data_IF_645553562697
#
_entry.id   IF_645553562697
#
_cell.length_a   1.000
_cell.length_b   1.000
_cell.length_c   1.000
_cell.angle_alpha   90.00
_cell.angle_beta   90.00
_cell.angle_gamma   90.00
#
_symmetry.space_group_name_H-M   'P 1'
#
loop_
_entity.id
_entity.type
_entity.pdbx_description
1 polymer ?
#
# COMPACT_ATOMS: atom_id res chain seq x y z
N UNK A 1 31.36 -23.02 -9.80
CA UNK A 1 31.23 -22.03 -11.01
C UNK A 1 29.90 -22.23 -11.53
N UNK A 2 29.06 -22.75 -11.67
CA UNK A 2 27.68 -23.03 -12.44
C UNK A 2 26.86 -22.11 -11.45
N UNK A 3 26.87 -22.25 -10.41
CA UNK A 3 26.24 -20.96 -9.87
C UNK A 3 26.40 -19.73 -9.82
N UNK A 4 27.29 -19.03 -9.62
CA UNK A 4 27.74 -17.85 -10.27
C UNK A 4 27.02 -17.47 -11.06
N UNK A 5 27.01 -18.15 -12.39
CA UNK A 5 26.87 -18.03 -13.64
C UNK A 5 25.00 -17.76 -14.19
N UNK A 6 24.74 -18.62 -13.29
CA UNK A 6 22.99 -18.59 -12.92
C UNK A 6 22.36 -17.39 -12.23
N UNK A 7 23.60 -17.47 -11.08
CA UNK A 7 22.81 -15.78 -10.39
C UNK A 7 23.30 -14.33 -10.71
N UNK A 8 24.37 -14.60 -12.05
CA UNK A 8 24.56 -13.39 -12.76
C UNK A 8 23.47 -13.39 -13.74
N UNK A 9 22.99 -14.09 -14.56
CA UNK A 9 21.96 -14.37 -15.44
C UNK A 9 20.59 -14.02 -15.08
N UNK A 10 20.20 -14.06 -13.96
CA UNK A 10 19.41 -13.44 -12.81
C UNK A 10 19.36 -12.13 -12.66
N UNK A 11 20.54 -11.74 -12.05
CA UNK A 11 20.64 -10.58 -11.94
C UNK A 11 20.33 -9.50 -13.35
N UNK A 12 21.25 -9.84 -14.18
CA UNK A 12 21.17 -9.20 -15.44
C UNK A 12 19.68 -9.47 -16.19
N UNK A 13 19.03 -10.29 -16.34
CA UNK A 13 17.95 -11.02 -16.90
C UNK A 13 16.92 -10.83 -16.20
N UNK A 14 16.34 -10.67 -15.02
CA UNK A 14 15.21 -11.27 -14.63
C UNK A 14 15.26 -10.19 -13.01
N UNK A 15 16.08 -9.70 -12.47
CA UNK A 15 16.17 -8.08 -11.32
C UNK A 15 15.39 -7.22 -11.55
N UNK A 16 14.45 -6.99 -11.11
CA UNK A 16 13.69 -5.41 -10.67
C UNK A 16 14.24 -4.69 -10.37
N UNK A 17 14.48 -3.56 -10.56
CA UNK A 17 15.01 -2.58 -9.82
C UNK A 17 14.21 -1.61 -9.86
N UNK A 18 13.58 -1.16 -9.07
CA UNK A 18 12.88 0.40 -8.63
C UNK A 18 13.69 1.34 -8.19
N UNK A 19 14.00 2.50 -8.61
CA UNK A 19 14.77 3.49 -8.36
C UNK A 19 14.56 4.67 -7.72
N UNK A 20 14.38 5.32 -7.20
CA UNK A 20 14.48 6.68 -6.23
C UNK A 20 13.51 7.36 -7.12
N UNK A 21 13.77 7.93 -8.21
CA UNK A 21 13.53 8.87 -9.23
C UNK A 21 11.83 8.35 -10.06
N UNK A 22 12.30 7.14 -10.24
CA UNK A 22 10.86 6.12 -10.68
C UNK A 22 10.00 5.83 -9.06
N UNK A 23 10.14 5.97 -8.08
CA UNK A 23 9.36 5.99 -7.00
C UNK A 23 8.59 7.69 -6.89
N UNK A 24 9.68 8.77 -7.23
CA UNK A 24 9.15 9.97 -7.14
C UNK A 24 8.09 10.30 -7.96
N UNK A 25 8.46 9.57 -9.27
CA UNK A 25 7.60 10.08 -10.52
C UNK A 25 6.08 9.57 -10.18
N UNK A 26 6.41 8.19 -9.74
CA UNK A 26 4.75 7.86 -9.73
C UNK A 26 4.25 8.20 -8.28
N UNK A 27 4.67 9.20 -7.42
CA UNK A 27 4.57 9.60 -6.47
C UNK A 27 3.14 11.34 -7.03
N UNK A 28 4.97 11.79 -7.27
CA UNK A 28 4.08 13.30 -8.41
C UNK A 28 3.30 12.37 -9.41
N UNK A 29 2.58 11.82 -9.74
CA UNK A 29 1.84 11.41 -10.56
C UNK A 29 0.03 10.95 -9.89
N UNK A 30 0.31 10.55 -8.94
CA UNK A 30 -1.00 10.14 -8.44
C UNK A 30 -1.73 10.99 -7.84
N UNK A 31 -1.45 12.20 -7.40
CA UNK A 31 -2.88 13.13 -7.73
C UNK A 31 -3.21 13.51 -8.72
N UNK A 32 -2.34 14.27 -9.84
CA UNK A 32 -2.48 14.75 -10.83
C UNK A 32 -3.62 13.80 -12.16
N UNK A 33 -3.28 12.58 -11.65
CA UNK A 33 -3.90 11.21 -12.58
C UNK A 33 -5.12 10.42 -11.82
N UNK A 34 -5.02 10.66 -10.86
CA UNK A 34 -5.97 9.63 -9.86
C UNK A 34 -6.90 10.27 -8.89
N UNK A 35 -6.29 10.74 -7.78
CA UNK A 35 -7.28 11.44 -7.14
C UNK A 35 -7.57 12.51 -7.49
N UNK A 36 -7.13 13.38 -8.28
CA UNK A 36 -8.10 14.23 -9.00
C UNK A 36 -9.31 13.96 -9.69
N UNK A 37 -9.18 12.92 -10.47
CA UNK A 37 -9.90 12.09 -11.55
C UNK A 37 -11.08 11.72 -10.44
N UNK A 38 -10.92 11.06 -9.35
CA UNK A 38 -11.98 10.70 -8.92
C UNK A 38 -12.85 11.83 -7.80
N UNK A 39 -12.25 12.65 -7.67
CA UNK A 39 -12.85 13.90 -6.80
C UNK A 39 -13.74 14.48 -7.59
N UNK A 40 -13.27 14.22 -9.18
CA UNK A 40 -14.00 15.51 -10.58
C UNK A 40 -15.48 14.12 -10.47
N UNK A 41 -15.23 12.84 -10.94
CA UNK A 41 -16.04 12.13 -11.13
C UNK A 41 -17.17 12.21 -9.86
N UNK A 42 -16.93 12.39 -8.58
CA UNK A 42 -17.79 12.70 -7.72
C UNK A 42 -18.42 14.13 -7.45
N UNK A 43 -17.83 14.93 -7.93
CA UNK A 43 -18.29 16.33 -8.32
C UNK A 43 -19.31 15.89 -8.94
N UNK A 44 -19.13 15.93 -10.24
CA UNK A 44 -20.09 15.26 -11.40
C UNK A 44 -21.11 14.69 -10.80
N UNK A 45 -20.88 13.63 -10.68
CA UNK A 45 -22.07 12.83 -10.09
C UNK A 45 -23.43 13.32 -9.22
N UNK A 46 -22.28 14.14 -8.00
CA UNK A 46 -22.97 15.05 -6.77
C UNK A 46 -24.22 16.32 -7.38
N UNK A 47 -23.29 16.92 -8.50
CA UNK A 47 -23.97 17.99 -9.54
C UNK A 47 -25.04 17.40 -10.26
N UNK A 48 -25.23 16.42 -10.81
CA UNK A 48 -25.75 16.05 -11.69
C UNK A 48 -24.85 16.26 -13.20
N UNK A 49 -23.35 16.38 -13.40
CA UNK A 49 -23.21 17.16 -14.50
C UNK A 49 -22.67 15.76 -15.62
N UNK A 50 -22.62 15.93 -16.85
CA UNK A 50 -21.90 14.97 -16.98
C UNK A 50 -19.82 14.96 -17.02
N UNK A 51 -19.77 13.98 -16.47
CA UNK A 51 -18.41 13.72 -16.15
C UNK A 51 -17.26 14.36 -16.84
N UNK A 52 -17.77 14.75 -18.17
CA UNK A 52 -16.77 14.70 -19.47
C UNK A 52 -16.60 16.47 -19.43
N UNK A 53 -17.68 16.90 -18.67
CA UNK A 53 -17.64 18.54 -18.43
C UNK A 53 -16.71 19.44 -17.47
N UNK A 54 -15.40 18.87 -18.01
CA UNK A 54 -14.53 19.36 -16.77
C UNK A 54 -14.11 20.61 -16.35
N UNK A 55 -14.81 21.41 -17.31
CA UNK A 55 -14.81 22.73 -16.49
C UNK A 55 -15.81 23.36 -16.20
N UNK A 56 -16.98 22.57 -16.36
CA UNK A 56 -18.21 22.97 -15.46
C UNK A 56 -17.96 22.53 -13.80
N UNK A 57 -17.04 20.97 -14.07
CA UNK A 57 -17.49 20.70 -12.34
C UNK A 57 -16.15 21.01 -11.80
N UNK A 58 -15.48 21.89 -12.81
CA UNK A 58 -14.14 22.38 -11.38
C UNK A 58 -14.67 23.67 -11.41
N UNK A 59 -15.54 24.72 -11.57
CA UNK A 59 -16.54 25.58 -11.27
C UNK A 59 -17.38 25.83 -10.66
N UNK A 60 -17.48 24.83 -10.33
CA UNK A 60 -18.79 23.95 -9.13
C UNK A 60 -18.00 23.95 -7.44
N UNK A 61 -18.77 24.67 -6.59
CA UNK A 61 -18.24 24.77 -5.38
C UNK A 61 -17.87 23.47 -4.49
N UNK A 62 -19.10 22.09 -5.22
CA UNK A 62 -18.65 20.93 -4.71
C UNK A 62 -17.59 20.31 -5.09
N UNK A 63 -16.60 20.53 -6.38
CA UNK A 63 -15.81 19.97 -6.16
C UNK A 63 -14.31 20.45 -5.40
N UNK A 64 -14.29 21.77 -5.41
CA UNK A 64 -13.71 23.05 -4.44
C UNK A 64 -13.87 22.10 -2.75
N UNK A 65 -15.33 22.03 -2.04
CA UNK A 65 -15.50 21.17 -1.76
C UNK A 65 -14.72 20.17 -0.71
N UNK A 66 -15.16 19.34 -2.17
CA UNK A 66 -14.62 17.27 -2.07
C UNK A 66 -13.14 17.42 -1.81
N UNK A 67 -12.64 18.29 -2.71
CA UNK A 67 -10.91 18.63 -2.54
C UNK A 67 -10.51 18.55 -1.35
N UNK A 68 -11.01 19.86 -0.74
CA UNK A 68 -10.85 20.06 0.90
C UNK A 68 -11.12 19.18 1.59
N UNK A 69 -12.04 18.80 1.61
CA UNK A 69 -12.42 17.36 2.93
C UNK A 69 -12.44 15.98 2.20
N UNK A 70 -10.57 16.08 1.53
CA UNK A 70 -9.71 14.59 1.34
C UNK A 70 -9.13 14.70 2.56
N UNK A 71 -9.03 13.63 3.25
CA UNK A 71 -8.09 13.45 3.83
C UNK A 71 -6.35 12.16 3.74
N UNK A 72 -5.50 12.60 3.76
CA UNK A 72 -4.42 11.43 3.40
C UNK A 72 -3.84 10.95 4.74
N UNK A 73 -3.80 9.84 4.87
CA UNK A 73 -3.20 8.93 5.47
C UNK A 73 -2.00 7.87 5.08
N UNK A 74 -1.01 7.91 6.02
CA UNK A 74 0.05 7.08 5.85
C UNK A 74 0.07 5.42 5.96
N UNK A 75 -0.52 4.56 5.06
CA UNK A 75 0.08 3.34 5.48
C UNK A 75 1.27 2.76 5.94
N UNK A 76 2.24 3.37 5.85
CA UNK A 76 4.01 3.21 5.95
C UNK A 76 4.69 3.94 6.60
N UNK A 77 5.60 3.49 6.62
CA UNK A 77 6.65 4.85 6.83
C UNK A 77 7.35 5.42 5.28
N UNK A 78 7.00 3.86 4.06
CA UNK A 78 7.62 4.24 2.94
C UNK A 78 6.32 4.98 2.24
N UNK A 79 5.27 5.33 2.71
CA UNK A 79 4.01 6.39 2.14
C UNK A 79 4.53 7.62 1.31
N UNK A 80 5.35 8.41 1.83
CA UNK A 80 6.29 9.39 1.40
C UNK A 80 5.47 10.84 1.26
N UNK A 81 4.03 10.67 2.08
CA UNK A 81 3.51 11.44 1.49
C UNK A 81 3.46 12.94 1.83
N UNK A 82 4.49 13.54 2.90
CA UNK A 82 5.44 14.35 2.17
C UNK A 82 6.00 14.49 0.92
N UNK A 83 6.53 13.62 -0.01
CA UNK A 83 6.62 14.03 -1.07
C UNK A 83 5.51 13.78 -1.92
N UNK A 84 4.02 13.38 -2.01
CA UNK A 84 2.97 13.77 -2.13
C UNK A 84 3.00 15.27 -2.10
N UNK A 85 2.84 15.40 -0.90
CA UNK A 85 2.62 17.13 -0.92
C UNK A 85 3.50 18.05 -1.01
N UNK A 86 4.69 17.78 -1.52
CA UNK A 86 5.64 18.89 -2.28
C UNK A 86 5.63 18.85 -3.69
N UNK A 87 5.07 17.83 -3.94
CA UNK A 87 4.76 17.74 -5.94
C UNK A 87 3.64 18.10 -6.11
N UNK A 88 2.77 18.81 -5.14
CA UNK A 88 1.19 18.90 -5.54
C UNK A 88 0.91 20.01 -4.45
N UNK A 89 1.81 21.28 -4.59
CA UNK A 89 1.68 22.52 -3.24
C UNK A 89 0.34 22.93 -3.46
N UNK A 90 -0.22 22.99 -4.37
CA UNK A 90 -1.52 23.97 -5.03
C UNK A 90 -2.66 23.30 -4.91
N UNK A 91 -2.48 21.90 -4.49
CA UNK A 91 -3.52 20.86 -4.57
C UNK A 91 -3.91 19.94 -3.17
N UNK A 92 -2.74 20.18 -2.63
CA UNK A 92 -3.37 19.35 -1.15
C UNK A 92 -2.22 20.33 0.18
N UNK A 93 -2.94 20.10 0.83
CA UNK A 93 -1.90 21.40 2.85
C UNK A 93 -1.74 20.05 3.72
N UNK A 94 -1.13 20.86 4.39
CA UNK A 94 -0.29 20.46 5.36
C UNK A 94 -1.45 19.40 6.23
N UNK A 95 -2.65 20.34 6.56
CA UNK A 95 -4.06 19.61 7.62
C UNK A 95 -4.72 18.54 6.93
N UNK A 96 -4.25 18.30 5.54
CA UNK A 96 -5.40 17.19 5.02
C UNK A 96 -4.65 15.92 5.00
N UNK A 97 -2.90 16.62 5.72
CA UNK A 97 -1.91 15.19 5.49
C UNK A 97 -1.71 14.57 7.14
N UNK A 98 -1.71 13.03 7.22
CA UNK A 98 -1.68 12.51 8.39
C UNK A 98 -0.36 11.15 7.93
N UNK A 99 0.82 11.34 8.68
CA UNK A 99 2.38 10.75 8.16
C UNK A 99 2.03 8.93 8.41
N UNK A 100 0.87 9.02 9.48
CA UNK A 100 0.24 7.64 9.77
C UNK A 100 -0.80 7.66 9.84
N UNK A 101 -1.44 6.37 10.01
CA UNK A 101 -2.62 5.35 9.78
C UNK A 101 -3.46 6.19 11.14
N UNK A 102 -2.66 5.23 12.23
CA UNK A 102 -3.17 5.41 13.43
C UNK A 102 -3.27 6.79 13.85
N UNK A 103 -4.56 7.34 14.30
CA UNK A 103 -5.05 8.77 14.57
C UNK A 103 -5.35 8.87 16.02
N UNK A 104 -4.66 9.16 17.10
CA UNK A 104 -4.98 9.48 18.26
C UNK A 104 -6.48 10.35 18.47
N UNK A 105 -7.12 10.11 19.86
CA UNK A 105 -8.21 11.42 20.07
C UNK A 105 -7.75 12.47 19.67
N UNK A 106 -6.90 13.57 20.15
CA UNK A 106 -6.35 14.67 19.89
C UNK A 106 -5.93 14.94 18.52
N UNK A 107 -5.30 14.41 18.24
CA UNK A 107 -4.79 14.64 16.69
C UNK A 107 -6.29 14.24 15.34
N UNK A 108 -7.10 13.55 16.13
CA UNK A 108 -8.13 13.48 15.06
C UNK A 108 -9.37 15.24 15.33
N UNK A 109 -9.12 15.36 16.59
CA UNK A 109 -10.04 16.43 17.40
C UNK A 109 -8.90 17.70 16.57
N UNK A 110 -7.41 17.91 16.39
CA UNK A 110 -7.00 19.01 15.71
C UNK A 110 -7.15 18.84 14.18
N UNK A 111 -7.04 17.72 13.55
CA UNK A 111 -7.97 18.12 11.84
C UNK A 111 -9.28 18.09 11.77
N UNK A 112 -10.31 18.06 12.33
CA UNK A 112 -11.36 18.44 12.73
C UNK A 112 -11.29 19.71 12.45
N UNK A 113 -10.61 20.58 13.39
CA UNK A 113 -10.69 21.80 14.03
C UNK A 113 -10.23 22.46 12.42
N UNK A 114 -9.52 22.21 12.44
CA UNK A 114 -8.29 22.70 11.13
C UNK A 114 -9.68 22.75 9.24
N UNK A 115 -10.14 21.37 9.46
CA UNK A 115 -11.02 21.08 8.64
C UNK A 115 -12.19 22.65 8.58
N UNK A 116 -12.92 22.65 9.87
CA UNK A 116 -13.71 23.65 10.45
C UNK A 116 -13.55 24.58 10.05
N UNK A 117 -12.24 24.87 10.20
CA UNK A 117 -11.61 26.32 10.15
C UNK A 117 -11.88 27.15 8.18
N UNK A 118 -11.33 25.95 7.71
CA UNK A 118 -11.37 25.90 6.23
C UNK A 118 -12.64 26.26 5.74
N UNK A 119 -13.41 25.08 5.62
CA UNK A 119 -14.44 24.85 5.06
C UNK A 119 -15.60 26.13 5.83
N UNK A 120 -15.65 26.77 6.71
CA UNK A 120 -16.18 27.58 7.65
C UNK A 120 -17.56 26.68 8.26
N UNK A 121 -17.81 25.47 8.10
CA UNK A 121 -18.66 24.66 8.31
C UNK A 121 -18.41 23.39 9.75
N UNK A 122 -18.79 23.61 10.80
CA UNK A 122 -18.68 23.34 12.26
C UNK A 122 -19.31 22.12 12.18
N UNK A 123 -20.19 21.49 11.12
CA UNK A 123 -20.57 20.14 10.66
C UNK A 123 -20.09 19.48 9.57
N UNK A 124 -18.70 20.02 9.58
CA UNK A 124 -17.68 19.28 8.53
C UNK A 124 -17.08 17.92 8.63
N UNK A 125 -17.20 16.99 7.93
CA UNK A 125 -16.71 15.66 8.13
C UNK A 125 -15.55 15.20 6.45
N UNK A 126 -14.34 15.11 6.82
CA UNK A 126 -13.89 14.66 6.14
C UNK A 126 -14.87 13.60 4.67
N UNK A 127 -14.63 13.92 4.01
CA UNK A 127 -15.85 12.69 2.70
C UNK A 127 -15.12 11.41 1.93
N UNK A 128 -13.68 12.04 1.78
CA UNK A 128 -13.01 11.02 1.17
C UNK A 128 -11.67 10.73 2.32
N UNK A 129 -11.19 9.25 2.43
CA UNK A 129 -9.95 9.39 3.27
C UNK A 129 -8.44 8.27 1.90
N UNK A 130 -7.81 8.84 2.02
CA UNK A 130 -6.88 8.27 1.24
C UNK A 130 -5.80 7.27 1.58
N UNK A 131 -5.23 6.51 1.57
CA UNK A 131 -4.40 5.22 2.28
C UNK A 131 -3.56 4.97 1.45
N UNK A 132 -2.49 5.51 1.68
CA UNK A 132 -0.93 5.77 0.67
C UNK A 132 -0.03 4.60 1.21
N UNK A 133 0.63 3.75 0.55
CA UNK A 133 1.91 3.22 0.78
C UNK A 133 2.44 2.98 -0.50
N UNK A 134 3.88 2.44 0.08
CA UNK A 134 4.89 2.49 -1.48
C UNK A 134 4.78 0.86 -1.94
N UNK A 135 4.61 -0.18 -1.19
CA UNK A 135 4.74 -1.54 -1.99
C UNK A 135 3.73 -2.28 -1.20
N UNK A 136 3.19 -3.37 -2.05
CA UNK A 136 2.60 -4.37 -1.57
C UNK A 136 2.52 -5.97 -2.38
N UNK A 137 3.40 -6.87 -1.54
CA UNK A 137 3.62 -8.24 -2.22
C UNK A 137 2.42 -9.22 -2.44
N UNK A 138 1.94 -9.12 -1.22
CA UNK A 138 0.66 -10.24 -1.05
C UNK A 138 -0.56 -9.94 -0.69
N UNK A 139 -0.46 -8.55 -0.25
CA UNK A 139 -1.92 -7.85 0.61
C UNK A 139 -2.32 -8.33 2.11
N UNK A 140 -1.33 -9.41 2.99
CA UNK A 140 -2.00 -9.89 3.90
C UNK A 140 -1.44 -9.08 5.27
N UNK A 141 -0.68 -8.12 4.87
CA UNK A 141 -0.89 -6.93 6.12
C UNK A 141 -1.73 -6.20 5.77
N UNK A 142 -2.46 -5.77 5.00
CA UNK A 142 -3.25 -5.12 4.55
C UNK A 142 -4.65 -5.73 5.73
N UNK A 143 -5.04 -6.94 5.59
CA UNK A 143 -6.18 -7.60 5.58
C UNK A 143 -5.97 -9.28 5.83
N UNK A 144 -6.27 -9.96 6.10
CA UNK A 144 -6.83 -11.04 6.41
C UNK A 144 -7.27 -11.74 7.52
N UNK A 145 -8.12 -12.56 7.30
CA UNK A 145 -8.96 -13.59 8.60
C UNK A 145 -8.20 -14.17 9.57
N UNK A 146 -8.13 -13.99 10.46
CA UNK A 146 -7.69 -14.86 11.59
C UNK A 146 -8.81 -16.18 12.18
N UNK A 147 -8.63 -17.27 11.76
CA UNK A 147 -9.56 -18.33 11.70
C UNK A 147 -9.49 -18.38 14.12
N UNK A 148 -8.23 -18.55 14.58
CA UNK A 148 -7.90 -18.54 15.33
C UNK A 148 -8.91 -17.63 16.60
N UNK A 149 -8.79 -16.57 15.90
CA UNK A 149 -9.83 -15.30 16.46
C UNK A 149 -10.72 -15.19 16.11
N UNK A 150 -11.56 -16.17 14.78
CA UNK A 150 -12.49 -15.39 14.37
C UNK A 150 -12.83 -13.92 13.96
N UNK A 151 -11.66 -13.00 13.71
CA UNK A 151 -11.79 -11.25 12.96
C UNK A 151 -10.81 -11.38 12.04
N UNK A 152 -11.27 -10.32 11.11
CA UNK A 152 -9.97 -9.68 10.24
C UNK A 152 -8.72 -8.89 10.99
N UNK A 153 -7.84 -9.33 10.73
CA UNK A 153 -6.35 -8.65 11.21
C UNK A 153 -5.70 -7.63 9.79
N UNK A 154 -5.05 -6.26 10.24
CA UNK A 154 -4.48 -5.97 9.60
C UNK A 154 -4.42 -4.53 9.54
N UNK A 155 -4.08 -3.61 8.64
CA UNK A 155 -4.38 -2.30 8.53
C UNK A 155 -5.65 -1.87 8.11
N UNK A 156 -6.45 -2.65 7.16
CA UNK A 156 -7.80 -2.12 6.88
C UNK A 156 -8.66 -1.91 8.35
N UNK A 157 -9.12 -3.49 8.75
CA UNK A 157 -9.83 -3.39 10.04
C UNK A 157 -9.48 -1.97 10.91
N UNK A 158 -7.87 -2.15 11.37
CA UNK A 158 -7.70 -0.91 12.32
C UNK A 158 -8.20 0.18 11.96
N UNK A 159 -8.17 0.86 10.59
CA UNK A 159 -8.02 2.06 9.80
C UNK A 159 -10.21 2.20 9.85
N UNK A 160 -10.64 0.82 9.95
CA UNK A 160 -12.11 1.15 9.51
C UNK A 160 -12.91 1.54 11.32
N UNK A 161 -12.24 0.77 11.98
CA UNK A 161 -12.35 0.74 13.26
C UNK A 161 -12.47 2.34 14.09
N UNK A 162 -11.00 2.46 13.45
CA UNK A 162 -11.40 4.21 14.20
C UNK A 162 -11.83 5.46 13.97
N UNK A 163 -12.33 5.11 12.05
CA UNK A 163 -12.80 5.97 11.40
C UNK A 163 -14.44 5.77 11.47
N UNK A 164 -15.08 4.51 11.75
CA UNK A 164 -16.53 4.42 11.52
C UNK A 164 -16.67 3.89 12.69
N UNK A 165 -16.16 3.12 13.77
CA UNK A 165 -16.44 2.40 15.16
C UNK A 165 -16.29 3.37 16.32
N UNK A 166 -15.55 3.25 16.51
CA UNK A 166 -14.90 4.40 17.84
C UNK A 166 -15.27 5.84 17.61
N UNK A 167 -14.99 6.20 16.14
CA UNK A 167 -15.79 7.43 16.12
C UNK A 167 -14.99 9.01 16.72
N UNK A 168 -13.83 8.33 17.09
CA UNK A 168 -12.35 9.30 17.71
C UNK A 168 -12.60 10.55 16.96
N UNK A 169 -13.39 11.79 17.42
CA UNK A 169 -13.51 13.30 17.02
C UNK A 169 -14.40 13.30 15.90
N UNK A 170 -15.39 12.22 15.68
CA UNK A 170 -15.96 12.44 14.66
C UNK A 170 -15.92 12.99 13.19
N UNK A 171 -14.59 12.04 12.66
CA UNK A 171 -13.91 12.91 11.66
C UNK A 171 -14.62 12.46 10.43
N UNK A 172 -14.93 11.71 10.02
CA UNK A 172 -15.64 11.03 8.72
C UNK A 172 -17.11 11.01 8.83
N UNK A 173 -17.74 11.30 7.31
CA UNK A 173 -19.51 10.90 7.91
C UNK A 173 -19.59 9.43 7.62
N UNK A 174 -19.64 8.20 8.10
CA UNK A 174 -19.71 6.95 8.47
C UNK A 174 -21.09 6.27 7.26
N UNK A 175 -21.58 7.19 7.05
CA UNK A 175 -22.53 7.06 5.74
C UNK A 175 -21.98 7.48 4.21
N UNK A 176 -21.17 8.15 4.26
CA UNK A 176 -20.88 8.88 2.98
C UNK A 176 -19.46 8.88 2.50
N UNK A 177 -18.58 8.48 3.39
CA UNK A 177 -17.30 8.91 3.15
C UNK A 177 -16.55 7.35 1.89
N UNK A 178 -15.65 7.92 1.64
CA UNK A 178 -15.40 7.38 0.36
C UNK A 178 -13.96 6.70 0.83
N UNK A 179 -13.37 5.48 0.95
CA UNK A 179 -11.70 5.18 1.43
C UNK A 179 -11.04 4.48 0.19
N UNK A 180 -10.09 5.00 -0.14
CA UNK A 180 -9.34 4.61 -1.22
C UNK A 180 -7.99 4.13 -0.63
N UNK A 181 -7.55 3.29 -1.31
CA UNK A 181 -5.96 2.48 -0.93
C UNK A 181 -5.40 2.52 -2.25
N UNK A 182 -4.00 3.38 -2.09
CA UNK A 182 -3.27 4.14 -3.00
C UNK A 182 -1.93 2.63 -2.89
N UNK A 183 -1.77 2.52 -3.65
CA UNK A 183 -0.31 1.68 -3.88
C UNK A 183 0.48 2.38 -5.16
N UNK A 184 1.58 2.71 -4.33
CA UNK A 184 2.43 3.12 -5.80
C UNK A 184 2.84 2.08 -6.62
N UNK A 185 3.39 0.84 -5.82
CA UNK A 185 4.09 -0.60 -6.54
C UNK A 185 2.88 -1.61 -5.76
N UNK A 186 2.31 -2.59 -6.40
CA UNK A 186 1.93 -3.98 -6.17
C UNK A 186 1.71 -4.78 -6.79
N UNK A 187 1.82 -6.22 -6.22
CA UNK A 187 1.37 -7.16 -7.26
C UNK A 187 -0.17 -6.94 -7.64
N UNK A 188 -0.53 -7.89 -8.51
CA UNK A 188 -1.52 -8.43 -8.81
C UNK A 188 -2.15 -9.69 -7.80
N UNK A 189 -1.18 -10.03 -7.47
CA UNK A 189 -1.74 -11.14 -5.81
C UNK A 189 -2.07 -10.17 -4.53
N UNK A 190 -1.53 -9.20 -4.36
CA UNK A 190 -1.45 -8.22 -3.48
C UNK A 190 -2.85 -7.62 -3.86
N UNK A 191 -3.65 -6.94 -4.79
CA UNK A 191 -4.31 -6.48 -5.21
C UNK A 191 -5.75 -7.44 -5.12
N UNK A 192 -5.61 -8.46 -5.64
CA UNK A 192 -6.70 -9.04 -5.93
C UNK A 192 -7.28 -9.80 -4.20
N UNK A 193 -6.30 -9.63 -3.44
CA UNK A 193 -6.33 -10.10 -2.19
C UNK A 193 -6.74 -9.15 -1.43
N UNK A 194 -6.40 -7.95 -1.08
CA UNK A 194 -6.29 -6.96 -0.70
C UNK A 194 -8.58 -6.72 -1.21
N UNK A 195 -8.39 -6.60 -2.54
CA UNK A 195 -9.81 -6.32 -3.06
C UNK A 195 -10.87 -7.09 -2.35
N UNK A 196 -10.73 -8.60 -1.75
CA UNK A 196 -11.48 -9.61 -1.98
C UNK A 196 -11.69 -9.89 -0.70
N UNK A 197 -10.54 -9.42 0.66
CA UNK A 197 -10.46 -9.56 1.93
C UNK A 197 -11.31 -8.56 1.80
N UNK A 198 -11.05 -7.54 1.88
CA UNK A 198 -11.59 -5.88 2.05
C UNK A 198 -13.38 -5.93 1.75
N UNK A 199 -13.71 -6.62 0.40
CA UNK A 199 -15.09 -6.19 0.33
C UNK A 199 -15.67 -7.82 1.45
N UNK A 200 -15.00 -8.49 1.70
CA UNK A 200 -15.53 -9.80 2.44
C UNK A 200 -15.85 -9.29 3.98
N UNK A 201 -14.85 -8.63 4.64
CA UNK A 201 -14.89 -7.56 6.10
C UNK A 201 -15.65 -6.45 5.73
N UNK A 202 -15.66 -5.49 5.10
CA UNK A 202 -16.91 -4.57 4.92
C UNK A 202 -18.11 -4.86 4.65
N UNK A 203 -18.70 -6.49 4.08
CA UNK A 203 -19.68 -7.01 4.32
C UNK A 203 -19.93 -7.53 5.80
N UNK A 204 -19.43 -7.98 6.85
CA UNK A 204 -19.45 -8.18 7.84
C UNK A 204 -20.28 -6.96 8.73
N UNK A 205 -19.11 -6.05 8.55
CA UNK A 205 -19.50 -4.94 9.29
C UNK A 205 -20.16 -3.73 8.24
N UNK A 206 -20.91 -4.22 7.78
CA UNK A 206 -22.24 -3.64 6.83
C UNK A 206 -21.42 -2.22 6.11
N UNK A 207 -20.44 -1.81 6.05
CA UNK A 207 -19.90 -0.33 5.20
C UNK A 207 -19.10 -0.74 3.71
N UNK A 208 -18.98 0.00 2.79
CA UNK A 208 -18.53 -0.10 1.80
C UNK A 208 -16.49 -0.03 1.88
N UNK A 209 -16.42 -0.98 1.01
CA UNK A 209 -14.94 -1.77 0.58
C UNK A 209 -14.56 -0.59 0.07
N UNK A 210 -13.23 -0.24 0.47
CA UNK A 210 -12.39 0.88 0.34
C UNK A 210 -12.02 0.32 -1.36
N UNK A 211 -11.81 1.32 -2.57
CA UNK A 211 -11.06 0.95 -3.65
C UNK A 211 -9.86 1.15 -3.86
N UNK A 212 -9.16 0.10 -4.29
CA UNK A 212 -7.94 -0.18 -4.46
C UNK A 212 -7.40 0.34 -5.53
N UNK A 213 -6.31 1.57 -5.71
CA UNK A 213 -5.89 2.14 -6.69
C UNK A 213 -4.24 1.72 -6.53
N UNK A 214 -4.13 0.31 -7.68
CA UNK A 214 -2.29 0.67 -7.69
C UNK A 214 -2.14 1.40 -9.25
N UNK A 215 -0.38 2.10 -8.92
CA UNK A 215 -0.39 3.24 -10.17
C UNK A 215 0.83 1.96 -10.45
N UNK A 216 1.61 1.52 -10.24
CA UNK A 216 2.23 0.43 -10.90
C UNK A 216 2.04 -0.69 -10.67
N UNK A 217 1.39 -1.56 -11.12
CA UNK A 217 0.92 -3.32 -11.42
C UNK A 217 1.89 -4.17 -11.80
N UNK A 218 2.93 -5.39 -11.02
CA UNK A 218 3.41 -5.83 -11.32
C UNK A 218 2.74 -7.24 -11.65
N UNK A 219 2.89 -8.00 -12.90
CA UNK A 219 1.90 -8.79 -13.44
C UNK A 219 2.36 -10.26 -12.73
N UNK A 220 1.42 -11.08 -12.51
CA UNK A 220 1.59 -12.74 -12.10
C UNK A 220 3.27 -13.26 -12.58
N UNK A 221 3.55 -12.59 -14.09
CA UNK A 221 4.08 -13.35 -14.78
C UNK A 221 6.17 -12.64 -14.84
N UNK A 222 5.38 -11.66 -13.62
CA UNK A 222 7.43 -11.51 -12.89
C UNK A 222 7.48 -12.32 -12.01
N UNK A 223 6.77 -13.09 -11.61
CA UNK A 223 7.19 -13.83 -10.10
C UNK A 223 8.09 -15.29 -10.72
N UNK A 224 8.86 -15.45 -9.77
CA UNK A 224 9.84 -16.46 -10.49
C UNK A 224 9.32 -17.60 -10.50
N UNK A 225 8.59 -18.58 -11.56
CA UNK A 225 8.00 -19.93 -11.93
C UNK A 225 8.81 -21.28 -12.48
N UNK A 226 8.41 -22.19 -11.42
CA UNK A 226 8.98 -23.44 -12.07
C UNK A 226 8.81 -23.95 -13.36
N UNK A 227 7.27 -23.21 -13.93
CA UNK A 227 6.79 -22.94 -15.42
C UNK A 227 7.54 -22.21 -16.13
N UNK A 228 8.20 -21.62 -15.80
CA UNK A 228 9.03 -20.99 -16.82
C UNK A 228 10.58 -21.78 -16.88
N UNK A 229 10.81 -22.13 -17.99
CA UNK A 229 11.91 -22.86 -18.54
C UNK A 229 13.49 -22.20 -17.76
N UNK A 230 13.24 -20.92 -18.21
CA UNK A 230 14.41 -20.04 -17.74
C UNK A 230 14.63 -19.80 -16.32
N UNK A 231 13.76 -19.84 -15.66
CA UNK A 231 13.94 -19.52 -14.09
C UNK A 231 13.96 -20.53 -13.49
N UNK A 232 14.36 -22.41 -13.85
CA UNK A 232 14.62 -23.65 -13.34
C UNK A 232 15.90 -23.44 -12.29
N UNK A 233 16.79 -22.59 -13.77
CA UNK A 233 18.40 -22.66 -13.10
C UNK A 233 18.53 -22.06 -11.70
N UNK A 234 17.70 -21.26 -11.76
CA UNK A 234 18.29 -19.90 -10.38
C UNK A 234 16.73 -20.41 -9.25
N UNK A 235 15.76 -20.65 -10.03
CA UNK A 235 15.09 -21.72 -8.58
C UNK A 235 15.61 -22.38 -7.96
N UNK A 236 16.22 -23.22 -8.52
CA UNK A 236 16.83 -24.66 -8.10
C UNK A 236 17.82 -24.21 -6.62
N UNK A 237 18.92 -23.15 -7.44
CA UNK A 237 19.81 -22.43 -6.85
C UNK A 237 19.20 -21.82 -5.60
N UNK A 238 18.23 -21.05 -5.71
CA UNK A 238 17.47 -20.16 -4.67
C UNK A 238 16.44 -21.21 -3.51
N UNK A 239 16.31 -22.26 -3.93
CA UNK A 239 14.96 -23.07 -3.10
C UNK A 239 16.76 -24.47 -2.74
N UNK A 240 17.59 -23.88 -2.41
CA UNK A 240 18.72 -25.29 -1.90
C UNK A 240 19.16 -24.18 -0.78
N UNK A 241 19.17 -25.13 0.29
CA UNK A 241 19.44 -25.28 1.98
C UNK A 241 20.82 -24.40 2.09
N UNK A 242 22.03 -24.81 1.27
CA UNK A 242 23.42 -24.06 1.33
C UNK A 242 23.10 -22.35 1.13
N UNK A 243 21.82 -22.16 0.29
CA UNK A 243 21.53 -20.47 0.26
C UNK A 243 20.79 -19.87 1.16
N UNK A 244 20.42 -20.40 2.34
CA UNK A 244 19.05 -20.44 2.88
C UNK A 244 20.05 -20.54 4.93
N UNK A 245 19.46 -19.57 5.54
CA UNK A 245 19.87 -19.52 7.09
C UNK A 245 17.87 -19.69 7.19
N UNK A 246 17.81 -20.62 8.39
CA UNK A 246 16.55 -21.37 8.77
C UNK A 246 15.69 -20.28 9.92
N UNK A 247 16.48 -19.36 10.46
CA UNK A 247 16.25 -18.32 11.24
C UNK A 247 16.27 -17.40 10.73
N UNK A 248 15.61 -17.26 9.17
CA UNK A 248 15.12 -16.40 8.70
C UNK A 248 13.40 -16.96 8.74
N UNK A 249 13.12 -17.86 8.86
CA UNK A 249 12.12 -18.29 9.15
C UNK A 249 11.11 -17.75 10.73
N UNK A 250 10.96 -16.92 10.40
CA UNK A 250 9.91 -16.17 12.25
C UNK A 250 8.11 -16.41 12.12
N UNK A 251 8.18 -15.66 13.33
CA UNK A 251 6.32 -16.10 13.15
C UNK A 251 5.76 -15.13 12.14
N UNK A 252 6.44 -14.17 11.42
CA UNK A 252 5.46 -13.31 10.46
C UNK A 252 6.01 -13.95 8.95
N UNK A 253 6.92 -14.79 8.97
CA UNK A 253 6.88 -15.22 7.76
C UNK A 253 5.69 -16.64 7.94
N UNK A 254 5.57 -17.21 8.77
CA UNK A 254 4.43 -18.05 8.96
C UNK A 254 3.14 -17.67 8.90
N UNK A 255 2.99 -16.12 8.87
CA UNK A 255 1.80 -15.39 8.74
C UNK A 255 0.99 -15.82 6.98
N UNK A 256 2.48 -15.71 6.22
CA UNK A 256 2.17 -16.46 4.96
C UNK A 256 2.08 -17.85 4.39
N UNK A 257 1.84 -18.53 5.85
CA UNK A 257 1.25 -19.68 5.17
C UNK A 257 2.82 -20.77 5.01
N UNK A 258 4.16 -20.22 4.74
CA UNK A 258 4.92 -21.02 4.58
C UNK A 258 6.00 -21.62 5.72
N UNK A 259 6.88 -22.71 4.54
CA UNK A 259 7.42 -23.37 5.83
C UNK A 259 8.66 -22.90 6.30
N UNK A 260 9.30 -22.19 4.52
CA UNK A 260 10.58 -21.39 4.54
C UNK A 260 10.36 -20.11 4.20
N UNK A 261 11.39 -19.43 4.07
CA UNK A 261 11.23 -18.16 3.37
C UNK A 261 12.11 -18.05 2.33
N UNK A 262 12.51 -18.75 1.51
CA UNK A 262 13.38 -18.91 0.46
C UNK A 262 12.86 -17.58 -0.89
N UNK A 263 11.29 -18.55 -1.33
CA UNK A 263 10.66 -17.67 -2.13
C UNK A 263 10.23 -16.75 -1.74
N UNK A 264 10.40 -16.10 -1.03
CA UNK A 264 9.87 -14.64 0.23
C UNK A 264 8.27 -14.72 0.45
N UNK A 265 7.84 -13.90 0.78
CA UNK A 265 7.14 -13.89 1.90
C UNK A 265 5.99 -13.52 0.94
N UNK A 266 4.76 -14.83 1.80
CA UNK A 266 3.59 -15.24 1.13
C UNK A 266 3.85 -16.29 0.12
N UNK A 267 4.86 -16.85 -0.29
CA UNK A 267 5.69 -17.47 -1.81
C UNK A 267 5.32 -16.76 -3.35
N UNK A 268 5.68 -14.94 -2.83
CA UNK A 268 6.05 -14.16 -3.62
C UNK A 268 6.53 -14.02 -4.75
N UNK A 269 7.67 -14.72 -4.77
CA UNK A 269 9.14 -15.40 -5.34
C UNK A 269 9.52 -14.06 -6.26
N UNK A 270 9.46 -12.82 -5.76
CA UNK A 270 9.60 -11.63 -6.85
C UNK A 270 11.31 -11.48 -6.51
N UNK A 271 11.70 -11.44 -8.10
CA UNK A 271 12.99 -10.78 -7.96
C UNK A 271 13.02 -8.78 -8.25
N UNK A 272 12.41 -8.75 -7.43
CA UNK A 272 12.10 -7.04 -6.68
C UNK A 272 13.28 -6.67 -5.84
N UNK A 273 13.59 -5.44 -6.28
CA UNK A 273 14.59 -4.37 -4.99
C UNK A 273 13.87 -3.18 -5.03
N UNK A 274 13.51 -2.24 -4.14
CA UNK A 274 13.66 -1.21 -4.21
C UNK A 274 14.66 0.25 -3.87
N UNK A 275 14.83 1.17 -4.82
CA UNK A 275 16.11 1.93 -4.32
C UNK A 275 16.64 2.01 -2.79
N UNK A 276 14.88 2.21 -1.64
CA UNK A 276 15.57 2.09 0.14
C UNK A 276 15.18 0.96 0.79
N UNK A 277 14.54 -0.08 0.30
CA UNK A 277 14.42 -1.15 0.90
C UNK A 277 14.27 -2.34 -0.17
N UNK A 278 14.88 -3.60 0.59
CA UNK A 278 14.59 -4.87 -0.25
C UNK A 278 13.18 -5.45 0.22
N UNK A 279 12.16 -6.09 -0.58
CA UNK A 279 10.91 -6.38 0.05
C UNK A 279 11.11 -7.88 0.51
N UNK A 280 10.67 -8.59 1.50
CA UNK A 280 10.67 -9.81 1.98
C UNK A 280 10.02 -10.46 1.29
N UNK A 281 8.54 -9.79 0.43
CA UNK A 281 8.17 -10.63 -0.61
C UNK A 281 8.61 -11.21 -2.31
N UNK A 282 10.41 -10.65 -1.89
CA UNK A 282 11.22 -10.65 -2.74
C UNK A 282 12.21 -12.30 -2.30
N UNK A 283 12.59 -12.63 -3.39
CA UNK A 283 13.67 -14.20 -2.79
C UNK A 283 14.56 -13.90 -2.04
N UNK A 284 14.61 -14.54 -0.70
CA UNK A 284 15.56 -14.58 -0.03
C UNK A 284 17.07 -14.32 0.11
N UNK A 285 17.76 -14.87 -1.05
CA UNK A 285 18.84 -14.16 -1.56
C UNK A 285 19.16 -13.32 -1.91
N UNK A 286 17.92 -12.31 -1.88
CA UNK A 286 17.79 -10.39 -2.07
C UNK A 286 17.82 -9.91 -1.16
N UNK A 287 17.14 -10.22 0.09
CA UNK A 287 16.82 -9.34 1.12
C UNK A 287 17.73 -10.09 2.87
N UNK A 288 17.96 -11.22 2.95
CA UNK A 288 18.78 -12.47 3.84
C UNK A 288 18.60 -10.78 4.52
N UNK A 289 18.63 -11.00 6.23
CA UNK A 289 19.19 -10.53 7.17
C UNK A 289 20.85 -10.32 7.34
N UNK A 290 21.10 -9.16 7.13
CA UNK A 290 22.81 -9.17 7.46
C UNK A 290 23.18 -9.81 8.27
N UNK A 291 22.60 -10.16 9.55
CA UNK A 291 23.03 -10.86 10.61
C UNK A 291 22.85 -12.61 10.49
N UNK A 292 22.41 -12.93 9.02
CA UNK A 292 22.12 -14.44 9.11
C UNK A 292 23.47 -14.79 7.57
N UNK A 293 23.51 -16.01 7.79
CA UNK A 293 24.60 -16.79 6.73
C UNK A 293 23.79 -17.36 5.96
N UNK A 294 23.77 -17.41 4.57
CA UNK A 294 24.09 -15.96 4.11
C UNK A 294 23.38 -15.23 3.96
N UNK A 295 23.79 -14.08 3.81
CA UNK A 295 22.59 -12.61 3.71
C UNK A 295 22.37 -12.17 2.81
N UNK A 296 21.90 -11.69 2.41
CA UNK A 296 20.96 -11.43 1.26
C UNK A 296 22.11 -10.61 -0.04
N UNK A 297 21.82 -10.64 -1.05
CA UNK A 297 22.53 -9.09 -1.89
C UNK A 297 22.08 -7.40 -1.51
N UNK A 298 21.38 -7.35 -1.09
CA UNK A 298 20.76 -6.06 -0.81
C UNK A 298 20.11 -5.66 0.70
N UNK A 299 20.81 -5.19 0.93
CA UNK A 299 19.86 -4.64 2.65
C UNK A 299 18.62 -4.20 2.49
N UNK A 300 17.83 -5.12 4.00
CA UNK A 300 16.50 -4.94 4.34
C UNK A 300 16.61 -4.16 5.55
N UNK A 301 15.74 -3.02 5.62
CA UNK A 301 15.30 -2.37 6.62
C UNK A 301 14.39 -3.02 7.17
N UNK A 302 14.63 -4.39 8.46
CA UNK A 302 13.38 -4.45 9.07
C UNK A 302 12.19 -3.08 9.92
N UNK A 303 11.48 -3.26 9.86
CA UNK A 303 10.38 -2.63 10.53
C UNK A 303 10.26 -3.17 12.26
N UNK A 304 10.83 -4.38 12.43
CA UNK A 304 10.56 -5.06 13.80
C UNK A 304 11.75 -5.25 13.98
N UNK A 305 12.33 -4.61 15.21
CA UNK A 305 13.99 -5.40 15.63
C UNK A 305 13.82 -6.63 16.03
N UNK A 306 14.36 -7.65 15.25
CA UNK A 306 15.03 -8.87 15.78
C UNK A 306 15.36 -9.10 17.24
N UNK A 307 14.44 -9.28 18.68
CA UNK A 307 14.88 -9.61 19.58
C UNK A 307 16.19 -11.04 19.76
#
# INVERSE_FOLDING_TARGET
>A
MPDRQVAYNFVKERLIFISNDEMLHIIASVYPHWIKKELQANAAEIDELPWFKVGAVKAGDTYTRLKQRALFLGLSDGARTDQLLRKNPNDINNEQLWHTYELSKPKAEDLKKELVKKTGDDQSYFSSVWLLDDFSGSGLSYIRYDEDEKKYKGKIPKVYEQLFQDRDGDLTDPTRCKVYIVLYVATEKARRHIEEESAAFCKEICFSPPKVLVIFLIGDEVSLSKTEHHDNGFLKLATSDEYYDPRAHDKHIKVGGQEDAKLGFAYCALPLILSHNTPNNSIYLLWGPELLTPHGLFPRVSRHREE
#
